data_IF_636657466630
#
_entry.id   IF_636657466630
#
_cell.length_a   1.000
_cell.length_b   1.000
_cell.length_c   1.000
_cell.angle_alpha   90.00
_cell.angle_beta   90.00
_cell.angle_gamma   90.00
#
_symmetry.space_group_name_H-M   'P 1'
#
loop_
_entity.id
_entity.type
_entity.pdbx_description
1 polymer ?
#
# COMPACT_ATOMS: atom_id res chain seq x y z
N UNK A 1 -14.21 5.90 16.12
CA UNK A 1 -12.79 6.62 16.75
C UNK A 1 -12.47 6.06 14.95
N UNK A 2 -11.95 7.47 14.37
CA UNK A 2 -11.85 7.53 13.16
C UNK A 2 -10.44 7.24 13.23
N UNK A 3 -9.13 8.20 14.11
CA UNK A 3 -7.96 8.04 14.22
C UNK A 3 -7.85 6.51 14.70
N UNK A 4 -8.08 5.53 15.27
CA UNK A 4 -7.73 4.22 15.79
C UNK A 4 -7.94 3.51 14.40
N UNK A 5 -9.09 3.87 13.39
CA UNK A 5 -9.73 2.98 12.25
C UNK A 5 -8.52 3.73 10.97
N UNK A 6 -8.07 4.92 11.10
CA UNK A 6 -7.01 4.90 10.09
C UNK A 6 -6.03 4.36 10.11
N UNK A 7 -5.17 4.21 11.52
CA UNK A 7 -4.14 3.46 11.87
C UNK A 7 -4.11 2.06 11.32
N UNK A 8 -5.39 1.43 12.07
CA UNK A 8 -5.89 0.25 11.16
C UNK A 8 -5.85 -0.12 9.42
N UNK A 9 -6.53 0.93 8.69
CA UNK A 9 -6.01 0.73 7.58
C UNK A 9 -5.00 0.97 6.95
N UNK A 10 -3.82 2.05 7.49
CA UNK A 10 -2.79 1.99 6.91
C UNK A 10 -1.74 0.76 7.27
N UNK A 11 -2.41 -0.30 8.54
CA UNK A 11 -1.66 -1.26 8.58
C UNK A 11 -2.07 -2.35 7.60
N UNK A 12 -3.12 -2.31 7.09
CA UNK A 12 -3.67 -2.86 6.23
C UNK A 12 -2.90 -3.44 5.06
N UNK A 13 -2.77 -1.96 4.82
CA UNK A 13 -2.41 -1.38 3.38
C UNK A 13 -0.39 -1.55 3.12
N UNK A 14 -0.23 -1.49 4.11
CA UNK A 14 0.98 -1.65 4.52
C UNK A 14 1.44 -2.67 4.02
N UNK A 15 0.40 -3.57 4.73
CA UNK A 15 0.77 -5.54 4.48
C UNK A 15 0.70 -5.98 3.20
N UNK A 16 -0.84 -5.47 2.65
CA UNK A 16 -0.70 -6.20 1.40
C UNK A 16 0.27 -5.38 0.37
N UNK A 17 1.35 -3.86 0.49
CA UNK A 17 2.03 -3.60 -0.40
C UNK A 17 3.61 -4.68 -0.09
N UNK A 18 3.55 -4.67 0.75
CA UNK A 18 4.33 -5.39 1.03
C UNK A 18 5.05 -7.08 0.44
N UNK A 19 3.34 -7.44 0.92
CA UNK A 19 3.29 -8.51 0.09
C UNK A 19 3.24 -8.94 -1.14
N UNK A 20 2.71 -7.88 -1.78
CA UNK A 20 2.94 -7.76 -3.17
C UNK A 20 4.24 -7.21 -3.84
N UNK A 21 4.85 -6.79 -2.98
CA UNK A 21 6.32 -6.43 -3.64
C UNK A 21 7.63 -7.64 -3.54
N UNK A 22 6.99 -8.77 -2.38
CA UNK A 22 7.61 -9.50 -1.79
C UNK A 22 7.29 -10.50 -2.90
N UNK A 23 6.21 -10.93 -3.34
CA UNK A 23 5.74 -11.83 -4.31
C UNK A 23 6.28 -11.44 -5.77
N UNK A 24 6.55 -9.63 -6.21
CA UNK A 24 7.22 -8.97 -7.48
C UNK A 24 8.82 -9.97 -7.55
N UNK A 25 9.95 -9.54 -6.14
CA UNK A 25 10.90 -9.99 -6.10
C UNK A 25 11.09 -11.64 -6.31
N UNK A 26 10.26 -12.55 -5.49
CA UNK A 26 10.10 -13.96 -5.45
C UNK A 26 10.03 -14.69 -7.39
N UNK A 27 9.05 -13.79 -7.47
CA UNK A 27 8.66 -14.44 -9.09
C UNK A 27 8.94 -13.71 -9.82
N UNK A 28 9.64 -12.99 -10.29
CA UNK A 28 9.73 -11.91 -11.44
C UNK A 28 9.52 -12.94 -12.80
N UNK A 29 10.25 -13.84 -13.08
CA UNK A 29 9.79 -14.90 -13.89
C UNK A 29 8.79 -15.14 -14.85
N UNK A 30 8.12 -15.69 -13.56
CA UNK A 30 6.70 -16.39 -13.74
C UNK A 30 5.28 -15.44 -13.61
N UNK A 31 5.30 -14.20 -14.08
CA UNK A 31 4.69 -13.59 -14.45
C UNK A 31 4.79 -12.60 -15.92
N UNK A 32 3.33 -12.62 -17.26
CA UNK A 32 3.56 -12.00 -18.07
C UNK A 32 3.95 -10.31 -17.60
N UNK A 33 4.23 -10.00 -18.65
CA UNK A 33 3.82 -8.54 -18.94
C UNK A 33 3.28 -7.94 -18.48
N UNK A 34 1.61 -8.37 -18.80
CA UNK A 34 0.41 -7.22 -18.33
C UNK A 34 0.13 -7.82 -16.30
N UNK A 35 0.63 -8.65 -16.18
CA UNK A 35 0.71 -9.26 -14.95
C UNK A 35 1.39 -7.98 -13.96
N UNK A 36 2.70 -8.01 -14.46
CA UNK A 36 3.79 -7.61 -14.04
C UNK A 36 3.37 -6.06 -13.99
N UNK A 37 2.57 -5.30 -14.90
CA UNK A 37 1.93 -4.12 -14.90
C UNK A 37 1.17 -3.79 -14.12
N UNK A 38 0.47 -4.64 -13.90
CA UNK A 38 -1.04 -4.48 -13.37
C UNK A 38 -0.74 -4.79 -11.73
N UNK A 39 -0.04 -5.58 -11.23
CA UNK A 39 0.61 -5.50 -9.92
C UNK A 39 1.50 -4.45 -9.52
N UNK A 40 2.05 -3.59 -10.67
CA UNK A 40 3.11 -2.31 -10.19
C UNK A 40 2.02 -1.54 -9.91
N UNK A 41 0.85 -1.30 -11.03
CA UNK A 41 0.27 -0.48 -10.54
C UNK A 41 -1.05 -0.70 -9.58
N UNK A 42 -0.93 -1.52 -9.33
CA UNK A 42 -1.89 -1.91 -7.65
C UNK A 42 -0.73 -1.58 -6.67
N UNK A 43 0.41 -1.88 -6.80
CA UNK A 43 1.27 -1.32 -5.98
C UNK A 43 1.70 0.31 -5.44
N UNK A 44 1.64 0.96 -6.20
CA UNK A 44 1.44 2.03 -6.04
C UNK A 44 0.48 2.74 -5.55
N UNK A 45 -0.58 2.03 -6.16
CA UNK A 45 -2.06 2.59 -5.79
C UNK A 45 -2.14 2.33 -4.48
N UNK A 46 -1.89 1.20 -3.82
CA UNK A 46 -1.71 1.08 -2.06
C UNK A 46 -0.88 1.91 -1.55
N UNK A 47 0.30 2.21 -2.21
CA UNK A 47 1.14 3.42 -1.60
C UNK A 47 0.51 4.29 -1.21
N UNK A 48 -0.16 5.15 -2.02
CA UNK A 48 -0.42 6.30 -2.62
C UNK A 48 -1.61 6.43 -1.23
N UNK A 49 -2.51 5.43 -1.11
CA UNK A 49 -3.43 5.29 -0.17
C UNK A 49 -2.91 5.18 1.18
N UNK A 50 -1.79 4.61 1.43
CA UNK A 50 -1.29 4.79 2.90
C UNK A 50 -0.93 6.06 3.19
N UNK A 51 0.18 6.77 1.62
CA UNK A 51 0.67 7.82 2.00
C UNK A 51 -0.79 9.03 2.36
N UNK A 52 -1.70 8.86 1.97
CA UNK A 52 -2.58 9.99 2.24
C UNK A 52 -3.59 9.83 3.17
N UNK A 53 -3.75 8.28 3.29
CA UNK A 53 -3.75 8.70 5.05
C UNK A 53 -3.06 8.59 6.38
N UNK A 54 -1.45 8.78 6.47
CA UNK A 54 -0.45 9.48 6.72
C UNK A 54 -0.82 10.58 7.03
N UNK A 55 -1.22 11.67 5.99
CA UNK A 55 -0.91 12.60 5.36
C UNK A 55 -2.27 13.24 6.40
N UNK A 56 -3.56 12.14 6.24
CA UNK A 56 -4.74 12.73 7.53
C UNK A 56 -4.12 12.73 8.92
N UNK A 57 -3.40 11.69 8.80
CA UNK A 57 -2.65 11.52 10.79
C UNK A 57 -1.82 12.75 11.04
N UNK A 58 -1.17 12.62 10.31
CA UNK A 58 -0.43 14.29 10.43
C UNK A 58 -1.15 15.17 10.75
N UNK A 59 -1.77 15.70 10.05
CA UNK A 59 -3.24 16.79 10.05
C UNK A 59 -3.91 16.88 11.34
N UNK A 60 -4.02 15.73 12.01
CA UNK A 60 -5.01 16.05 13.30
C UNK A 60 -4.10 15.81 13.59
N UNK A 61 -2.71 15.48 14.53
CA UNK A 61 -1.72 15.53 15.52
C UNK A 61 -1.54 16.96 15.57
N UNK A 62 -1.31 17.88 14.46
CA UNK A 62 -1.18 19.25 14.43
C UNK A 62 -2.40 20.29 14.74
N UNK A 63 -3.14 19.24 15.11
CA UNK A 63 -4.58 20.30 15.63
C UNK A 63 -4.92 19.85 17.20
#
# INVERSE_FOLDING_TARGET
>A
MSHVNNIAKVQEKAFETELILRMLESYPDAMSENELSTVITLSRRLAEEVHCLLIEEQAKKDN
#
